data_IF_901397892625
#
_entry.id   IF_901397892625
#
_cell.length_a   1.000
_cell.length_b   1.000
_cell.length_c   1.000
_cell.angle_alpha   90.00
_cell.angle_beta   90.00
_cell.angle_gamma   90.00
#
_symmetry.space_group_name_H-M   'P 1'
#
loop_
_entity.id
_entity.type
_entity.pdbx_description
1 polymer ?
#
# COMPACT_ATOMS: atom_id res chain seq x y z
N UNK A 1 -21.69 59.55 31.06
CA UNK A 1 -21.09 60.54 31.71
C UNK A 1 -19.70 60.80 31.08
N UNK A 2 -19.43 62.44 30.33
CA UNK A 2 -18.67 63.67 31.16
C UNK A 2 -17.80 63.15 32.52
N UNK A 3 -16.44 63.78 32.30
CA UNK A 3 -16.15 65.20 31.17
C UNK A 3 -15.12 65.31 30.66
N UNK A 4 -14.55 65.65 29.90
CA UNK A 4 -13.92 67.24 29.42
C UNK A 4 -12.54 67.66 29.73
N UNK A 5 -12.11 68.49 28.93
CA UNK A 5 -10.87 69.05 28.74
C UNK A 5 -9.75 68.46 28.50
N UNK A 6 -8.51 68.90 27.95
CA UNK A 6 -8.56 70.16 26.65
C UNK A 6 -6.89 70.80 27.29
N UNK A 7 -6.48 71.61 26.05
CA UNK A 7 -6.40 71.51 25.17
C UNK A 7 -5.10 71.06 24.38
N UNK A 8 -4.49 71.60 23.24
CA UNK A 8 -4.64 72.46 22.09
C UNK A 8 -4.18 72.05 20.99
N UNK A 9 -3.94 73.45 20.17
CA UNK A 9 -3.39 73.80 18.51
C UNK A 9 -3.12 75.01 18.68
N UNK A 10 -1.62 74.75 17.38
CA UNK A 10 -2.48 75.78 16.08
C UNK A 10 -1.41 74.91 14.93
N UNK A 11 -2.12 75.21 13.52
CA UNK A 11 -3.01 76.02 13.20
C UNK A 11 -3.09 75.78 11.17
N UNK A 12 -4.18 76.16 10.76
CA UNK A 12 -4.53 75.78 9.26
C UNK A 12 -3.49 75.94 7.83
N UNK A 13 -4.62 74.88 7.36
CA UNK A 13 -5.06 75.29 5.95
C UNK A 13 -4.73 76.38 4.91
N UNK A 14 -4.95 76.39 4.03
CA UNK A 14 -5.90 75.47 2.80
C UNK A 14 -5.25 75.19 1.49
N UNK A 15 -5.56 74.34 0.58
CA UNK A 15 -6.87 74.81 -0.84
C UNK A 15 -5.04 74.10 -2.23
N UNK A 16 -5.70 73.15 -3.06
CA UNK A 16 -6.08 73.55 -4.69
C UNK A 16 -5.03 74.15 -5.38
N UNK A 17 -5.07 72.68 -6.49
CA UNK A 17 -4.58 73.07 -7.96
C UNK A 17 -2.93 72.99 -8.38
N UNK A 18 -3.29 72.72 -9.98
CA UNK A 18 -1.96 72.35 -10.93
C UNK A 18 -2.07 73.95 -11.87
N UNK A 19 -0.87 73.99 -12.60
CA UNK A 19 -0.34 73.03 -13.63
C UNK A 19 1.09 73.40 -13.56
N UNK A 20 1.81 72.43 -14.54
CA UNK A 20 2.75 73.00 -15.67
C UNK A 20 4.33 73.49 -15.39
N UNK A 21 5.48 72.71 -15.71
CA UNK A 21 6.43 72.83 -16.32
C UNK A 21 7.69 73.47 -15.80
N UNK A 22 9.27 73.13 -15.43
CA UNK A 22 9.70 72.61 -16.72
C UNK A 22 11.11 71.75 -16.56
N UNK A 23 11.53 71.24 -17.51
CA UNK A 23 13.25 70.49 -17.25
C UNK A 23 13.71 69.49 -16.69
N UNK A 24 14.10 68.64 -17.11
CA UNK A 24 15.45 67.60 -16.67
C UNK A 24 16.77 67.93 -15.84
N UNK A 25 17.33 66.49 -15.29
CA UNK A 25 17.78 66.28 -15.43
C UNK A 25 18.14 64.92 -14.82
N UNK A 26 18.22 63.30 -15.18
CA UNK A 26 18.71 62.32 -14.35
C UNK A 26 17.89 62.22 -13.40
N UNK A 27 17.95 60.47 -12.47
CA UNK A 27 19.08 59.11 -13.13
C UNK A 27 18.63 58.13 -13.37
N UNK A 28 19.08 57.01 -13.43
CA UNK A 28 18.69 55.50 -13.42
C UNK A 28 17.48 55.18 -14.53
N UNK A 29 17.97 53.86 -15.59
CA UNK A 29 16.85 53.39 -16.25
C UNK A 29 17.37 52.39 -15.44
N UNK A 30 16.33 51.10 -15.89
CA UNK A 30 16.95 49.58 -15.40
C UNK A 30 17.92 48.73 -16.11
N UNK A 31 18.46 48.04 -15.48
CA UNK A 31 19.46 47.39 -15.77
C UNK A 31 19.12 45.82 -16.65
N UNK A 32 18.53 45.60 -17.48
CA UNK A 32 18.25 44.77 -18.64
C UNK A 32 19.71 43.75 -18.58
N UNK A 33 19.28 42.58 -17.47
CA UNK A 33 20.53 40.99 -17.36
C UNK A 33 19.81 40.48 -18.57
N UNK A 34 20.53 40.08 -19.59
CA UNK A 34 20.34 39.85 -20.63
C UNK A 34 20.45 38.01 -20.60
N UNK A 35 18.80 37.71 -21.04
CA UNK A 35 18.62 35.90 -21.62
C UNK A 35 19.93 35.15 -22.42
N UNK A 36 20.29 34.84 -21.31
CA UNK A 36 21.35 33.57 -21.51
C UNK A 36 20.74 32.70 -22.03
N UNK A 37 20.08 31.86 -23.24
CA UNK A 37 19.65 30.96 -23.37
C UNK A 37 20.41 29.51 -23.47
N UNK A 38 21.03 29.32 -22.04
CA UNK A 38 21.45 28.23 -21.57
C UNK A 38 20.70 26.97 -22.20
N UNK A 39 20.76 26.81 -23.47
CA UNK A 39 19.72 25.43 -23.72
C UNK A 39 19.17 24.12 -22.49
N UNK A 40 18.22 24.46 -22.34
CA UNK A 40 17.70 23.37 -21.70
C UNK A 40 18.06 22.35 -22.61
N UNK A 41 19.17 21.13 -22.65
CA UNK A 41 19.27 19.67 -22.81
C UNK A 41 17.79 19.24 -21.99
N UNK A 42 17.01 18.66 -23.31
CA UNK A 42 15.97 17.47 -22.66
C UNK A 42 16.40 16.54 -21.99
N UNK A 43 17.03 16.62 -20.40
CA UNK A 43 17.54 15.56 -19.58
C UNK A 43 16.26 13.73 -19.84
N UNK A 44 16.82 12.64 -20.08
CA UNK A 44 15.88 11.50 -20.80
C UNK A 44 14.69 11.41 -19.30
N UNK A 45 13.86 12.10 -19.02
CA UNK A 45 12.81 11.71 -18.20
C UNK A 45 12.52 10.16 -18.51
N UNK A 46 12.24 9.36 -17.83
CA UNK A 46 11.78 7.97 -18.10
C UNK A 46 10.43 8.19 -18.62
N UNK A 47 10.48 8.29 -19.81
CA UNK A 47 8.90 8.03 -20.67
C UNK A 47 7.72 7.63 -19.70
N UNK A 48 6.86 8.97 -19.33
CA UNK A 48 6.04 8.15 -18.47
C UNK A 48 5.60 6.82 -17.95
N UNK A 49 4.87 6.25 -19.31
CA UNK A 49 4.40 5.09 -19.97
C UNK A 49 5.42 3.91 -19.32
N UNK A 50 7.14 3.71 -19.03
CA UNK A 50 8.27 3.31 -18.42
C UNK A 50 7.81 2.85 -17.11
N UNK A 51 7.08 3.26 -16.21
CA UNK A 51 7.19 3.27 -14.73
C UNK A 51 6.03 2.72 -14.75
N UNK A 52 4.62 2.71 -15.18
CA UNK A 52 3.46 1.55 -15.02
C UNK A 52 4.07 0.03 -15.60
N UNK A 53 5.56 -0.06 -16.03
CA UNK A 53 5.74 -1.29 -16.53
C UNK A 53 6.70 -1.76 -14.86
N UNK A 54 7.31 -0.71 -14.25
CA UNK A 54 8.02 -1.36 -13.32
C UNK A 54 7.44 -1.88 -12.16
N UNK A 55 7.79 -2.90 -11.53
CA UNK A 55 7.34 -3.85 -9.92
C UNK A 55 7.97 -2.60 -9.04
N UNK A 56 9.24 -2.46 -8.94
CA UNK A 56 9.81 -1.98 -7.80
C UNK A 56 11.47 -1.35 -8.50
N UNK A 57 12.21 -0.68 -7.39
CA UNK A 57 13.07 -0.41 -7.64
C UNK A 57 14.25 -0.53 -6.77
N UNK A 58 15.48 -1.17 -6.98
CA UNK A 58 16.38 -1.47 -5.71
C UNK A 58 17.89 -0.56 -6.15
N UNK A 59 17.96 0.22 -5.13
CA UNK A 59 19.09 1.19 -5.29
C UNK A 59 20.37 0.57 -4.62
N UNK A 60 21.58 0.97 -4.87
CA UNK A 60 23.10 -0.29 -4.37
C UNK A 60 23.68 0.66 -3.35
N UNK A 61 23.21 0.45 -2.21
CA UNK A 61 23.91 1.47 -0.92
C UNK A 61 24.93 0.35 -0.45
N UNK A 62 25.81 -0.30 -1.11
CA UNK A 62 27.20 -1.00 -0.95
C UNK A 62 27.70 -0.59 -2.28
N UNK A 63 29.58 -0.78 -2.17
CA UNK A 63 30.17 -1.28 -3.68
C UNK A 63 29.94 -2.37 -3.88
N UNK A 64 29.48 -3.44 -3.15
CA UNK A 64 28.92 -4.80 -3.80
C UNK A 64 27.63 -4.97 -4.09
N UNK A 65 26.70 -4.09 -4.01
CA UNK A 65 25.27 -3.79 -4.52
C UNK A 65 25.54 -2.92 -5.87
N UNK A 66 26.42 -1.93 -6.17
CA UNK A 66 26.83 -1.18 -6.97
C UNK A 66 27.52 -2.23 -7.95
N UNK A 67 28.50 -2.78 -8.00
CA UNK A 67 29.22 -4.15 -8.65
C UNK A 67 28.08 -4.94 -9.57
N UNK A 68 26.55 -5.31 -8.42
CA UNK A 68 25.94 -5.90 -9.10
C UNK A 68 25.14 -5.54 -10.02
N UNK A 69 24.96 -4.19 -9.99
CA UNK A 69 24.09 -3.20 -10.95
C UNK A 69 25.04 -3.17 -12.17
N UNK A 70 26.29 -2.31 -12.28
CA UNK A 70 27.34 -2.60 -13.02
C UNK A 70 27.71 -3.94 -14.04
N UNK A 71 27.70 -5.03 -13.72
CA UNK A 71 27.60 -6.68 -13.84
C UNK A 71 25.86 -6.83 -14.60
N UNK A 72 25.08 -6.08 -14.05
CA UNK A 72 23.81 -6.54 -14.86
C UNK A 72 23.79 -5.55 -15.79
N UNK A 73 24.17 -4.89 -15.98
CA UNK A 73 23.94 -3.83 -17.11
C UNK A 73 24.44 -4.34 -18.33
N UNK A 74 26.10 -5.01 -18.12
CA UNK A 74 26.18 -5.73 -19.25
C UNK A 74 25.95 -7.03 -20.00
N UNK A 75 24.86 -7.26 -18.67
CA UNK A 75 24.23 -8.83 -19.20
C UNK A 75 22.71 -9.13 -19.49
N UNK A 76 21.75 -8.19 -19.18
CA UNK A 76 20.77 -7.97 -18.80
C UNK A 76 20.45 -6.47 -18.88
N UNK A 77 20.62 -5.26 -19.65
CA UNK A 77 20.64 -3.99 -19.78
C UNK A 77 19.08 -3.67 -19.16
N UNK A 78 18.15 -4.33 -19.65
CA UNK A 78 16.42 -4.38 -19.23
C UNK A 78 16.16 -4.23 -17.81
N UNK A 79 16.78 -4.64 -16.98
CA UNK A 79 17.06 -4.69 -15.44
C UNK A 79 17.83 -3.31 -14.90
N UNK A 80 18.53 -2.34 -16.14
CA UNK A 80 18.67 -1.64 -15.00
C UNK A 80 18.47 -0.31 -15.54
N UNK A 81 17.96 0.62 -14.51
CA UNK A 81 17.85 2.65 -15.19
C UNK A 81 19.35 2.84 -15.59
N UNK A 82 19.09 3.35 -16.87
CA UNK A 82 19.74 4.14 -17.59
C UNK A 82 19.39 5.35 -16.73
N UNK A 83 20.46 6.39 -16.61
CA UNK A 83 20.79 7.60 -15.41
C UNK A 83 19.61 8.68 -15.76
N UNK A 84 18.40 8.20 -15.02
CA UNK A 84 17.72 9.29 -14.27
C UNK A 84 18.07 9.77 -12.82
N UNK A 85 18.58 10.59 -12.67
CA UNK A 85 18.39 11.46 -10.82
C UNK A 85 17.78 10.89 -10.17
N UNK A 86 17.95 10.47 -9.06
CA UNK A 86 16.75 10.06 -7.88
C UNK A 86 15.81 10.15 -7.57
N UNK A 87 15.52 11.85 -7.75
CA UNK A 87 14.87 13.06 -7.65
C UNK A 87 13.44 12.86 -8.30
N UNK A 88 13.47 12.08 -9.32
CA UNK A 88 12.69 11.72 -10.24
C UNK A 88 11.74 10.53 -9.50
N UNK A 89 11.88 9.71 -9.02
CA UNK A 89 11.24 8.57 -7.84
C UNK A 89 10.61 9.25 -6.93
N UNK A 90 9.38 9.94 -6.84
CA UNK A 90 8.20 10.35 -5.99
C UNK A 90 8.30 8.99 -5.19
N UNK A 91 8.59 8.00 -4.64
CA UNK A 91 8.42 7.27 -3.82
C UNK A 91 8.82 7.54 -1.97
N UNK A 92 8.78 9.30 -1.59
CA UNK A 92 9.19 9.63 -0.63
C UNK A 92 10.25 9.77 0.07
N UNK A 93 11.08 8.78 0.01
CA UNK A 93 12.66 9.06 0.68
C UNK A 93 13.44 10.10 0.00
N UNK A 94 14.34 10.85 0.72
CA UNK A 94 15.08 11.69 -0.01
C UNK A 94 16.53 11.28 -0.24
N UNK A 95 16.96 11.89 -0.65
CA UNK A 95 18.53 12.03 -0.91
C UNK A 95 19.02 11.77 0.30
N UNK A 96 19.02 12.50 1.17
CA UNK A 96 19.62 12.32 2.68
C UNK A 96 18.75 10.70 3.33
N UNK A 97 18.03 10.39 3.10
CA UNK A 97 17.77 9.48 3.62
C UNK A 97 18.67 8.04 2.94
N UNK A 98 18.64 8.10 1.54
CA UNK A 98 19.91 7.25 0.45
C UNK A 98 20.96 7.54 1.74
N UNK A 99 21.80 8.63 1.67
CA UNK A 99 23.03 8.86 2.26
C UNK A 99 23.14 8.50 3.30
N UNK A 100 21.92 8.27 4.68
CA UNK A 100 21.98 7.43 5.95
C UNK A 100 22.51 6.11 5.87
N UNK A 101 21.71 5.57 4.84
CA UNK A 101 22.15 3.96 4.41
C UNK A 101 23.62 3.37 3.58
N UNK A 102 23.53 4.53 2.78
CA UNK A 102 25.14 4.22 2.05
C UNK A 102 26.41 3.40 2.81
N UNK A 103 26.92 2.65 2.55
CA UNK A 103 27.96 2.00 3.38
C UNK A 103 29.38 2.12 2.96
N UNK A 104 29.60 2.96 1.41
CA UNK A 104 30.69 3.37 1.06
C UNK A 104 30.66 4.89 0.62
N UNK A 105 32.00 5.35 0.39
CA UNK A 105 32.09 6.42 -0.09
C UNK A 105 31.34 7.02 -0.93
N UNK A 106 30.59 7.73 -1.64
CA UNK A 106 29.97 8.47 -2.67
C UNK A 106 31.00 8.86 -3.56
N UNK A 107 31.20 7.76 -5.09
CA UNK A 107 32.27 8.52 -5.57
C UNK A 107 32.13 9.72 -6.03
N UNK A 108 33.51 10.23 -6.30
CA UNK A 108 33.46 11.55 -6.26
C UNK A 108 33.03 12.80 -7.28
N UNK A 109 32.71 13.91 -7.50
CA UNK A 109 32.39 14.68 -8.06
C UNK A 109 31.89 14.95 -9.99
N UNK A 110 32.80 14.21 -10.26
CA UNK A 110 32.91 12.98 -11.49
C UNK A 110 32.38 12.20 -12.14
N UNK A 111 32.17 11.40 -10.97
CA UNK A 111 31.73 9.71 -11.50
C UNK A 111 30.21 10.14 -11.22
N UNK A 112 29.66 9.65 -12.22
CA UNK A 112 28.07 9.59 -12.52
C UNK A 112 27.73 8.72 -11.37
N UNK A 113 26.78 9.20 -11.09
CA UNK A 113 25.23 8.59 -10.09
C UNK A 113 25.24 6.93 -9.60
N UNK A 114 25.40 6.32 -8.17
CA UNK A 114 24.80 5.06 -9.11
C UNK A 114 23.23 4.97 -9.65
N UNK A 115 23.48 3.79 -10.52
CA UNK A 115 22.44 3.19 -11.45
C UNK A 115 21.64 2.28 -10.74
N UNK A 116 20.18 2.28 -10.22
CA UNK A 116 19.57 1.58 -10.11
C UNK A 116 18.68 0.18 -11.01
N UNK A 117 18.40 -1.00 -10.60
CA UNK A 117 17.92 -1.66 -11.18
C UNK A 117 16.17 -1.65 -10.97
N UNK A 118 16.01 -1.55 -12.11
CA UNK A 118 14.36 -1.86 -12.23
C UNK A 118 13.86 -3.17 -12.89
N UNK A 119 12.98 -3.87 -11.86
CA UNK A 119 12.29 -4.91 -11.66
C UNK A 119 11.23 -4.95 -12.67
N UNK A 120 11.04 -5.05 -13.80
CA UNK A 120 10.15 -4.91 -14.80
C UNK A 120 8.81 -6.11 -15.22
N UNK A 121 7.92 -5.39 -15.45
CA UNK A 121 6.66 -6.34 -15.46
C UNK A 121 6.80 -7.22 -17.28
N UNK A 122 7.78 -6.71 -18.04
CA UNK A 122 7.55 -7.21 -19.58
C UNK A 122 8.88 -7.61 -19.36
N UNK A 123 9.81 -7.88 -18.65
CA UNK A 123 10.85 -8.39 -18.39
C UNK A 123 10.71 -10.07 -18.64
N UNK A 124 11.62 -10.50 -19.79
CA UNK A 124 12.16 -11.96 -19.43
C UNK A 124 12.97 -12.59 -19.07
N UNK A 125 11.99 -12.95 -17.54
CA UNK A 125 12.96 -13.80 -16.41
C UNK A 125 12.28 -15.23 -17.02
N UNK A 126 13.85 -15.62 -16.00
CA UNK A 126 14.19 -17.69 -16.26
C UNK A 126 13.16 -18.35 -15.81
N UNK A 127 12.20 -18.01 -14.75
CA UNK A 127 11.16 -18.71 -14.20
C UNK A 127 10.02 -17.53 -13.63
N UNK A 128 8.77 -17.13 -14.71
CA UNK A 128 8.05 -16.23 -14.18
C UNK A 128 6.98 -16.80 -13.13
N UNK A 129 7.01 -17.90 -12.64
CA UNK A 129 6.31 -18.70 -11.69
C UNK A 129 7.52 -18.17 -10.00
N UNK A 130 8.47 -18.21 -10.50
CA UNK A 130 9.23 -17.29 -9.57
C UNK A 130 9.50 -15.92 -9.38
N UNK A 131 9.35 -15.33 -9.79
CA UNK A 131 9.68 -13.91 -9.90
C UNK A 131 10.90 -13.80 -9.81
N UNK A 132 11.26 -12.55 -9.93
CA UNK A 132 12.77 -12.17 -10.18
C UNK A 132 13.99 -13.25 -8.70
N UNK A 133 14.90 -13.99 -9.43
CA UNK A 133 15.76 -14.78 -8.53
C UNK A 133 17.30 -13.98 -8.53
N UNK A 134 17.63 -13.70 -7.09
CA UNK A 134 19.11 -13.13 -7.08
C UNK A 134 19.72 -14.54 -6.68
N UNK A 135 21.11 -14.46 -7.34
CA UNK A 135 22.31 -15.46 -6.70
C UNK A 135 23.49 -15.67 -7.36
N UNK A 136 24.34 -16.49 -7.59
CA UNK A 136 25.61 -16.80 -8.02
C UNK A 136 25.38 -17.57 -9.11
N UNK A 137 24.53 -18.14 -9.21
CA UNK A 137 24.38 -19.41 -10.80
C UNK A 137 23.77 -18.15 -11.91
N UNK A 138 24.85 -17.68 -12.96
CA UNK A 138 24.13 -16.82 -14.46
C UNK A 138 23.00 -17.97 -15.22
N UNK A 139 22.90 -19.34 -14.75
CA UNK A 139 21.80 -20.20 -15.68
C UNK A 139 20.52 -20.21 -14.74
N UNK A 140 20.59 -19.48 -13.53
CA UNK A 140 18.95 -19.94 -12.75
C UNK A 140 18.81 -18.62 -11.86
N UNK A 141 19.06 -17.69 -12.10
CA UNK A 141 19.07 -16.16 -11.71
C UNK A 141 19.24 -14.60 -12.97
N UNK A 142 17.90 -14.01 -12.80
CA UNK A 142 17.88 -13.02 -13.62
C UNK A 142 19.36 -11.63 -13.29
N UNK A 143 19.31 -11.87 -11.88
CA UNK A 143 20.31 -11.03 -11.24
C UNK A 143 21.51 -11.68 -11.09
N UNK A 144 22.60 -11.50 -11.03
CA UNK A 144 23.52 -12.03 -10.64
C UNK A 144 24.24 -11.61 -9.73
N UNK A 145 24.74 -11.86 -8.31
CA UNK A 145 25.85 -11.89 -7.07
C UNK A 145 26.79 -12.30 -8.04
N UNK A 146 27.91 -11.78 -8.65
CA UNK A 146 29.20 -11.48 -8.63
C UNK A 146 30.32 -10.55 -8.42
N UNK A 147 30.74 -11.08 -7.07
CA UNK A 147 31.33 -10.15 -5.62
C UNK A 147 32.02 -11.78 -4.74
N UNK A 148 33.49 -11.06 -4.40
CA UNK A 148 33.85 -11.84 -3.26
C UNK A 148 33.20 -12.28 -2.11
N UNK A 149 31.89 -11.43 -1.76
CA UNK A 149 31.09 -12.37 -1.24
C UNK A 149 30.45 -14.06 -1.78
N UNK A 150 30.62 -14.96 -2.77
CA UNK A 150 30.17 -15.70 -3.28
C UNK A 150 30.38 -16.95 -2.51
N UNK A 151 30.99 -16.57 -1.62
CA UNK A 151 31.28 -17.72 -0.53
C UNK A 151 30.30 -17.76 0.22
N UNK A 152 29.49 -17.04 0.64
CA UNK A 152 28.34 -16.85 1.48
C UNK A 152 27.20 -16.66 0.80
N UNK A 153 27.49 -16.33 -0.81
CA UNK A 153 26.19 -16.35 -1.51
C UNK A 153 25.60 -17.97 -2.00
N UNK A 154 24.59 -18.12 -2.03
CA UNK A 154 23.88 -19.56 -2.79
C UNK A 154 23.21 -19.14 -4.34
N UNK A 155 23.14 -20.69 -5.01
CA UNK A 155 23.66 -20.51 -6.25
C UNK A 155 22.11 -19.71 -7.04
N UNK A 156 21.08 -20.09 -6.16
CA UNK A 156 19.66 -18.87 -5.74
C UNK A 156 19.58 -18.90 -4.26
N UNK A 157 19.66 -17.56 -3.70
CA UNK A 157 20.08 -17.04 -2.26
C UNK A 157 18.16 -16.52 -1.89
N UNK A 158 17.79 -15.70 -2.72
CA UNK A 158 16.58 -15.26 -2.77
C UNK A 158 15.83 -14.70 -3.96
N UNK A 159 14.46 -14.22 -4.08
CA UNK A 159 13.30 -13.73 -4.98
C UNK A 159 13.35 -12.47 -4.54
N UNK A 160 12.61 -11.83 -5.32
CA UNK A 160 11.87 -10.26 -5.16
C UNK A 160 10.35 -11.17 -5.95
N UNK A 161 9.52 -11.73 -5.74
CA UNK A 161 7.84 -11.56 -6.73
C UNK A 161 6.95 -10.88 -6.00
N UNK A 162 5.95 -10.84 -6.95
CA UNK A 162 3.94 -9.53 -6.54
C UNK A 162 3.36 -10.54 -6.57
N UNK A 163 2.91 -10.77 -5.65
CA UNK A 163 1.71 -10.87 -5.06
C UNK A 163 0.01 -11.29 -6.41
N UNK A 164 -0.81 -12.27 -6.62
CA UNK A 164 -2.20 -11.24 -7.03
C UNK A 164 -3.23 -10.38 -6.47
N UNK A 165 -2.52 -9.80 -5.30
CA UNK A 165 -2.86 -8.86 -4.90
C UNK A 165 -2.26 -7.31 -4.61
N UNK A 166 -0.91 -7.37 -6.00
CA UNK A 166 0.02 -6.86 -6.37
C UNK A 166 1.19 -6.07 -4.94
N UNK A 167 1.16 -6.93 -4.06
CA UNK A 167 2.28 -6.79 -2.79
C UNK A 167 4.22 -7.33 -3.20
N UNK A 168 4.95 -7.00 -2.91
CA UNK A 168 5.84 -7.17 -3.27
C UNK A 168 6.58 -8.41 -2.08
N UNK A 169 6.91 -9.27 -2.68
CA UNK A 169 7.48 -10.25 -1.56
C UNK A 169 9.50 -10.65 -1.50
N UNK A 170 9.55 -10.46 -0.89
CA UNK A 170 11.11 -11.33 -0.73
C UNK A 170 10.49 -12.48 -0.25
N UNK A 171 11.72 -13.88 -0.39
CA UNK A 171 11.74 -15.18 -0.15
C UNK A 171 13.21 -15.83 -0.15
N UNK A 172 13.92 -15.88 0.65
CA UNK A 172 15.07 -16.34 1.09
C UNK A 172 15.17 -17.89 0.65
N UNK A 173 16.11 -18.47 0.04
CA UNK A 173 16.02 -19.57 -0.64
C UNK A 173 17.51 -20.46 0.11
N UNK A 174 18.30 -19.74 0.65
CA UNK A 174 19.70 -19.22 0.93
C UNK A 174 20.17 -20.52 1.80
N UNK A 175 21.51 -20.92 2.13
CA UNK A 175 22.20 -21.51 2.58
C UNK A 175 22.41 -20.35 3.94
N UNK A 176 22.50 -19.45 4.37
CA UNK A 176 23.20 -18.05 4.87
C UNK A 176 22.08 -17.61 4.92
N UNK A 177 21.14 -17.10 5.17
CA UNK A 177 19.49 -16.74 5.32
C UNK A 177 19.91 -14.70 4.66
N UNK A 178 18.83 -14.21 4.38
CA UNK A 178 19.09 -13.03 3.83
C UNK A 178 18.29 -11.98 4.79
N UNK A 179 18.87 -10.83 5.09
CA UNK A 179 18.77 -9.86 6.32
C UNK A 179 17.58 -9.14 5.82
N UNK A 180 16.02 -8.47 5.82
CA UNK A 180 15.44 -7.66 5.20
C UNK A 180 15.18 -6.86 6.73
N UNK A 181 15.55 -5.92 6.77
CA UNK A 181 14.72 -4.50 7.98
C UNK A 181 15.25 -4.79 9.62
N UNK A 182 16.84 -5.64 9.69
CA UNK A 182 17.23 -6.11 10.21
C UNK A 182 16.46 -7.79 11.14
N UNK A 183 15.82 -7.92 10.35
CA UNK A 183 15.16 -9.52 10.39
C UNK A 183 15.72 -10.17 9.45
N UNK A 184 16.80 -11.23 9.81
CA UNK A 184 17.19 -12.46 9.53
C UNK A 184 16.23 -13.65 8.74
N UNK A 185 15.94 -13.77 7.65
CA UNK A 185 14.87 -14.58 6.83
C UNK A 185 15.68 -15.91 6.50
N UNK A 186 15.30 -16.62 7.08
CA UNK A 186 16.11 -18.12 6.49
C UNK A 186 14.99 -19.40 6.35
N UNK A 187 15.19 -19.59 5.03
CA UNK A 187 13.56 -20.88 5.33
C UNK A 187 14.17 -22.02 5.10
N UNK A 188 15.33 -22.35 5.33
CA UNK A 188 16.08 -23.83 5.32
C UNK A 188 17.03 -24.58 6.81
N UNK A 189 15.99 -24.96 7.36
CA UNK A 189 16.37 -25.60 8.75
C UNK A 189 16.54 -24.71 9.71
N UNK A 190 15.52 -23.72 9.89
CA UNK A 190 15.59 -22.48 10.81
C UNK A 190 14.38 -22.27 11.41
N UNK A 191 14.23 -21.68 12.56
CA UNK A 191 13.19 -21.32 13.11
C UNK A 191 12.03 -19.96 12.49
N UNK A 192 13.23 -19.16 11.83
CA UNK A 192 13.10 -17.64 11.19
C UNK A 192 11.80 -18.25 9.74
N UNK A 193 11.40 -17.17 9.77
CA UNK A 193 10.14 -16.53 8.21
C UNK A 193 11.21 -16.86 7.49
N UNK A 194 10.89 -18.04 6.11
CA UNK A 194 11.15 -17.45 4.53
C UNK A 194 11.32 -16.40 4.26
N UNK A 195 10.13 -15.82 4.51
CA UNK A 195 9.45 -14.66 3.73
C UNK A 195 9.00 -13.43 4.20
N UNK A 196 9.32 -11.85 3.68
CA UNK A 196 9.13 -10.86 3.94
C UNK A 196 8.38 -9.71 3.30
N UNK A 197 6.94 -9.11 3.71
CA UNK A 197 6.78 -8.43 2.20
C UNK A 197 7.85 -7.35 2.59
N UNK A 198 8.35 -6.36 1.27
CA UNK A 198 8.98 -5.21 0.95
C UNK A 198 7.82 -4.40 1.23
N UNK A 199 8.35 -3.23 1.58
CA UNK A 199 8.26 -1.66 1.60
C UNK A 199 8.89 -0.59 1.03
N UNK A 200 8.65 0.87 0.57
CA UNK A 200 9.65 1.38 -0.05
C UNK A 200 10.00 2.14 1.40
N UNK A 201 11.89 2.20 1.11
CA UNK A 201 12.81 2.15 2.08
C UNK A 201 13.40 0.89 3.13
N UNK A 202 12.32 -0.75 2.79
CA UNK A 202 12.68 -1.54 3.21
C UNK A 202 14.69 -2.01 2.52
N UNK A 203 15.34 -2.54 3.65
CA UNK A 203 16.71 -2.32 3.57
C UNK A 203 16.77 -4.22 3.54
N UNK A 204 17.45 -4.71 2.42
CA UNK A 204 17.82 -5.94 1.60
C UNK A 204 18.84 -6.28 2.01
N UNK A 205 19.76 -6.79 2.71
CA UNK A 205 21.11 -6.97 3.34
C UNK A 205 22.00 -8.87 3.19
N UNK A 206 23.14 -8.75 2.35
CA UNK A 206 23.68 -10.45 2.42
C UNK A 206 24.70 -9.94 3.12
N UNK A 207 24.65 -10.75 4.31
CA UNK A 207 26.48 -10.76 5.46
C UNK A 207 27.55 -11.07 3.97
N UNK A 208 28.44 -10.66 4.35
CA UNK A 208 29.70 -11.29 4.01
C UNK A 208 30.99 -11.84 5.85
N UNK A 209 31.95 -12.15 5.68
CA UNK A 209 32.73 -12.39 6.31
C UNK A 209 33.68 -10.94 6.40
N UNK A 210 33.59 -10.06 6.08
CA UNK A 210 34.21 -8.73 5.98
C UNK A 210 33.08 -7.98 6.33
N UNK A 211 33.05 -6.80 6.78
CA UNK A 211 31.70 -5.52 6.98
C UNK A 211 31.64 -4.95 6.10
N UNK A 212 32.76 -4.49 5.40
CA UNK A 212 32.73 -3.47 4.14
C UNK A 212 32.54 -4.29 3.12
N UNK A 213 32.01 -5.84 3.36
CA UNK A 213 31.68 -6.53 1.89
C UNK A 213 30.34 -6.79 2.15
N UNK A 214 29.53 -6.47 2.78
CA UNK A 214 28.23 -6.86 3.00
C UNK A 214 27.39 -5.93 1.77
N UNK A 215 26.88 -7.08 1.28
CA UNK A 215 25.83 -6.38 -0.49
C UNK A 215 24.52 -6.11 0.55
N UNK A 216 24.11 -4.31 0.16
CA UNK A 216 23.22 -4.06 0.48
C UNK A 216 22.53 -2.92 -0.43
N UNK A 217 21.08 -3.44 -0.68
CA UNK A 217 20.01 -2.44 -1.25
C UNK A 217 18.88 -1.76 -0.73
N UNK A 218 18.71 -0.77 -0.99
CA UNK A 218 17.21 -0.28 -0.75
C UNK A 218 15.83 -0.89 -1.67
N UNK A 219 14.76 -1.03 -1.29
CA UNK A 219 13.76 -1.01 -2.02
C UNK A 219 13.20 0.09 -2.33
N UNK A 220 12.78 0.59 -3.58
CA UNK A 220 11.65 2.02 -3.81
C UNK A 220 10.55 1.28 -4.71
N UNK A 221 9.69 1.86 -4.49
CA UNK A 221 8.53 2.05 -5.21
C UNK A 221 7.77 3.43 -5.94
N UNK A 222 8.17 3.41 -7.36
CA UNK A 222 7.99 4.35 -7.86
C UNK A 222 6.61 4.90 -7.82
N UNK A 223 6.25 6.24 -7.72
CA UNK A 223 4.69 6.65 -7.94
C UNK A 223 4.51 5.85 -9.17
N UNK A 224 3.21 6.14 -9.32
CA UNK A 224 1.82 5.57 -10.32
C UNK A 224 0.90 6.71 -10.48
N UNK A 225 0.83 8.25 -10.42
CA UNK A 225 -0.07 8.79 -10.33
C UNK A 225 -0.38 8.84 -12.05
N UNK A 226 -1.48 9.31 -12.52
CA UNK A 226 -1.87 9.18 -13.53
C UNK A 226 -1.84 7.99 -14.25
N UNK A 227 -0.80 7.10 -14.07
CA UNK A 227 -0.70 5.90 -14.99
C UNK A 227 -1.43 4.69 -14.68
N UNK A 228 -2.26 4.38 -13.65
CA UNK A 228 -2.93 3.39 -12.86
C UNK A 228 -3.75 2.68 -13.84
N UNK A 229 -3.86 3.03 -14.61
CA UNK A 229 -4.99 1.91 -15.03
C UNK A 229 -3.55 1.18 -16.30
N UNK A 230 -3.00 1.68 -16.93
CA UNK A 230 -1.59 1.25 -18.14
C UNK A 230 -0.61 0.11 -16.88
N UNK A 231 -0.52 0.87 -15.97
CA UNK A 231 0.15 -0.56 -14.74
C UNK A 231 -1.38 -1.42 -14.51
N UNK A 232 -2.26 -1.45 -14.21
CA UNK A 232 -3.26 -2.37 -14.35
C UNK A 232 -3.66 -3.34 -15.18
N UNK A 233 -3.12 -2.75 -16.48
CA UNK A 233 -3.08 -4.04 -17.61
C UNK A 233 -2.07 -4.44 -17.67
N UNK A 234 -0.97 -3.92 -17.25
CA UNK A 234 0.64 -4.91 -17.41
C UNK A 234 0.62 -5.87 -16.03
N UNK A 235 0.01 -5.13 -15.11
CA UNK A 235 -0.11 -5.98 -14.03
C UNK A 235 -0.90 -7.64 -14.41
N UNK A 236 -2.36 -7.23 -14.76
CA UNK A 236 -3.18 -8.31 -15.51
C UNK A 236 -2.63 -9.52 -16.09
N UNK A 237 -1.14 -8.61 -17.34
CA UNK A 237 -0.89 -9.54 -18.16
C UNK A 237 0.40 -10.48 -17.69
N UNK A 238 0.93 -9.58 -16.29
CA UNK A 238 2.25 -10.45 -15.78
C UNK A 238 1.69 -11.58 -14.97
N UNK A 239 0.38 -11.48 -14.00
CA UNK A 239 -0.32 -12.03 -13.31
C UNK A 239 -0.72 -13.66 -14.46
N UNK A 240 -1.32 -13.36 -15.36
CA UNK A 240 -1.43 -14.05 -16.42
C UNK A 240 -0.11 -15.72 -16.91
N UNK A 241 0.75 -14.64 -17.30
CA UNK A 241 2.43 -15.39 -17.71
C UNK A 241 2.74 -16.29 -16.54
N UNK A 242 2.72 -15.76 -14.95
CA UNK A 242 2.62 -16.20 -14.40
C UNK A 242 2.02 -17.37 -14.00
N UNK A 243 1.03 -17.21 -13.57
CA UNK A 243 -0.22 -18.19 -13.81
C UNK A 243 -0.05 -19.35 -14.37
N UNK A 244 0.06 -19.27 -15.91
CA UNK A 244 0.75 -20.09 -16.85
C UNK A 244 1.88 -20.75 -16.73
N UNK A 245 2.55 -20.24 -16.27
CA UNK A 245 3.82 -20.57 -15.64
C UNK A 245 3.62 -21.63 -14.48
N UNK A 246 3.02 -21.77 -13.29
CA UNK A 246 2.63 -22.24 -12.62
C UNK A 246 1.86 -23.53 -13.16
N UNK A 247 1.10 -23.68 -13.70
CA UNK A 247 0.39 -24.39 -14.35
C UNK A 247 1.33 -25.20 -15.10
N UNK A 248 1.78 -24.99 -15.95
CA UNK A 248 3.15 -26.07 -16.38
C UNK A 248 4.31 -26.52 -15.44
N UNK A 249 4.17 -26.38 -14.91
CA UNK A 249 5.15 -26.50 -13.57
C UNK A 249 4.31 -27.66 -12.56
N UNK A 250 3.50 -27.70 -12.64
CA UNK A 250 1.98 -28.51 -12.08
C UNK A 250 2.21 -29.76 -12.58
N UNK A 251 1.75 -29.11 -13.85
CA UNK A 251 1.81 -30.82 -14.75
C UNK A 251 2.78 -31.75 -15.00
N UNK A 252 4.00 -30.88 -15.30
CA UNK A 252 5.32 -31.34 -15.02
C UNK A 252 5.15 -32.72 -14.08
N UNK A 253 4.89 -32.07 -12.52
CA UNK A 253 4.87 -32.69 -11.31
C UNK A 253 3.28 -33.72 -11.01
N UNK A 254 2.65 -34.36 -12.64
CA UNK A 254 1.90 -35.01 -12.21
C UNK A 254 1.87 -36.15 -13.26
N UNK A 255 2.91 -36.15 -14.15
CA UNK A 255 3.39 -37.38 -14.48
C UNK A 255 3.14 -38.64 -14.05
N UNK A 256 2.38 -38.64 -12.80
CA UNK A 256 1.65 -40.31 -12.36
C UNK A 256 0.30 -40.20 -12.18
N UNK A 257 -0.76 -40.09 -12.74
CA UNK A 257 -1.76 -40.67 -12.02
C UNK A 257 -2.92 -39.09 -11.18
N UNK A 258 -3.37 -38.98 -12.03
CA UNK A 258 -4.53 -38.36 -11.63
C UNK A 258 -5.39 -37.47 -13.12
N UNK A 259 -6.42 -37.72 -13.01
CA UNK A 259 -7.63 -36.77 -14.43
C UNK A 259 -7.57 -35.40 -13.53
N UNK A 260 -7.56 -34.53 -14.82
CA UNK A 260 -7.22 -33.10 -14.40
C UNK A 260 -9.13 -32.60 -13.51
N UNK A 261 -9.15 -31.90 -12.98
CA UNK A 261 -10.67 -31.05 -12.65
C UNK A 261 -10.65 -29.42 -13.64
N UNK A 262 -11.96 -29.71 -13.96
CA UNK A 262 -11.57 -28.07 -14.65
C UNK A 262 -11.78 -26.97 -13.94
N UNK A 263 -10.02 -26.43 -13.74
CA UNK A 263 -10.27 -25.05 -13.69
C UNK A 263 -11.13 -24.02 -14.08
N UNK A 264 -11.76 -22.95 -13.63
CA UNK A 264 -12.38 -22.20 -14.16
C UNK A 264 -11.41 -20.57 -14.30
N UNK A 265 -11.14 -20.00 -15.30
CA UNK A 265 -10.35 -18.99 -15.06
C UNK A 265 -11.10 -17.61 -14.34
N UNK A 266 -10.19 -17.34 -13.41
CA UNK A 266 -10.75 -16.48 -12.45
C UNK A 266 -10.07 -15.36 -12.69
N UNK A 267 -10.93 -13.93 -13.44
CA UNK A 267 -10.92 -12.55 -13.79
C UNK A 267 -9.66 -12.12 -12.62
N UNK A 268 -9.06 -11.16 -13.17
CA UNK A 268 -7.61 -10.21 -12.67
C UNK A 268 -8.47 -9.61 -11.98
N UNK A 269 -8.57 -9.27 -10.44
CA UNK A 269 -9.28 -8.41 -9.57
C UNK A 269 -8.69 -6.97 -10.36
N UNK A 270 -9.62 -6.10 -9.88
CA UNK A 270 -9.62 -4.71 -10.34
C UNK A 270 -8.44 -4.03 -9.06
N UNK A 271 -7.63 -3.92 -8.63
CA UNK A 271 -7.05 -3.86 -7.61
C UNK A 271 -6.50 -2.49 -7.92
N UNK A 272 -6.88 -1.84 -6.54
CA UNK A 272 -6.11 -0.03 -6.87
C UNK A 272 -4.53 -0.48 -5.63
N UNK A 273 -3.81 -0.04 -6.43
CA UNK A 273 -2.21 -0.53 -5.58
C UNK A 273 -2.07 0.74 -4.66
N UNK A 274 -0.91 0.08 -3.87
CA UNK A 274 -0.50 1.12 -2.65
C UNK A 274 0.23 2.55 -3.36
N UNK A 275 -0.26 3.32 -2.29
CA UNK A 275 0.50 4.84 -2.46
C UNK A 275 1.25 4.08 -0.73
N UNK A 276 2.78 4.34 -0.90
CA UNK A 276 2.77 4.07 0.86
C UNK A 276 3.86 5.07 1.26
N UNK A 277 4.06 5.01 2.53
CA UNK A 277 5.00 6.21 3.34
C UNK A 277 5.15 5.37 4.62
N UNK A 278 5.88 5.47 5.68
CA UNK A 278 5.74 5.43 6.95
C UNK A 278 4.42 6.31 7.60
N UNK A 279 3.76 5.52 7.90
CA UNK A 279 2.42 5.95 8.29
C UNK A 279 2.20 7.09 8.64
N UNK A 280 1.76 7.56 6.98
CA UNK A 280 1.07 8.49 6.77
C UNK A 280 -0.36 8.53 6.95
N UNK A 281 -1.13 7.90 7.05
CA UNK A 281 -2.63 7.53 7.46
C UNK A 281 -2.57 8.04 8.79
N UNK A 282 -2.23 8.40 9.59
CA UNK A 282 -2.21 8.93 11.18
C UNK A 282 -2.72 7.68 12.23
N UNK A 283 -2.39 6.68 11.66
CA UNK A 283 -3.24 5.36 12.55
C UNK A 283 -2.37 5.21 13.79
N UNK A 284 -2.81 5.27 14.95
CA UNK A 284 -1.92 5.41 15.86
C UNK A 284 -1.13 4.04 16.53
N UNK A 285 -1.26 2.87 15.66
CA UNK A 285 -0.66 1.84 15.83
C UNK A 285 -0.25 1.45 14.43
N UNK A 286 1.28 0.99 14.48
CA UNK A 286 2.37 0.46 13.17
C UNK A 286 2.25 -0.69 12.58
N UNK A 287 1.14 -1.69 13.48
CA UNK A 287 0.18 -2.88 12.27
C UNK A 287 1.49 -3.69 13.19
N UNK A 288 2.47 -3.45 14.48
CA UNK A 288 3.11 -4.49 15.23
C UNK A 288 4.42 -5.22 14.78
N UNK A 289 5.02 -6.72 14.90
CA UNK A 289 5.24 -7.69 14.12
C UNK A 289 4.31 -8.52 12.97
N UNK A 290 3.34 -8.19 13.34
CA UNK A 290 2.18 -9.14 12.25
C UNK A 290 2.08 -8.33 10.83
N UNK A 291 1.77 -6.97 10.60
CA UNK A 291 1.17 -6.40 9.66
C UNK A 291 2.20 -4.81 9.57
N UNK A 292 2.13 -4.58 8.40
CA UNK A 292 2.57 -3.20 7.47
C UNK A 292 1.10 -2.64 7.41
N UNK A 293 0.96 -0.75 7.25
CA UNK A 293 0.35 -0.24 7.50
C UNK A 293 -0.27 -0.17 6.11
N UNK A 294 -1.02 0.14 5.17
CA UNK A 294 -0.94 0.07 4.06
C UNK A 294 -1.79 0.69 2.85
N UNK A 295 -2.73 1.81 3.74
CA UNK A 295 -4.25 2.75 3.27
C UNK A 295 -5.09 3.08 4.31
N UNK A 296 -5.47 4.40 4.10
CA UNK A 296 -6.73 4.62 4.85
C UNK A 296 -7.75 4.30 3.57
N UNK A 297 -8.46 3.63 4.71
CA UNK A 297 -9.90 3.40 3.35
C UNK A 297 -11.17 4.32 3.56
N UNK A 298 -11.29 4.71 4.88
CA UNK A 298 -12.60 5.70 5.19
C UNK A 298 -12.72 5.74 6.62
N UNK A 299 -13.35 6.82 6.96
CA UNK A 299 -13.66 7.59 8.38
C UNK A 299 -15.47 7.90 8.28
N UNK A 300 -15.35 6.79 9.47
CA UNK A 300 -16.86 7.01 9.90
C UNK A 300 -17.07 7.76 10.74
N UNK A 301 -18.49 8.50 11.14
CA UNK A 301 -18.55 8.65 12.75
C UNK A 301 -18.09 8.24 14.08
N UNK A 302 -17.97 6.85 14.08
CA UNK A 302 -17.29 6.07 15.13
C UNK A 302 -16.11 5.73 14.70
N UNK A 303 -15.55 5.53 13.75
CA UNK A 303 -14.29 4.75 13.62
C UNK A 303 -13.64 5.32 12.46
N UNK A 304 -12.34 4.96 11.65
CA UNK A 304 -11.41 4.97 11.10
C UNK A 304 -11.13 3.60 10.50
N UNK A 305 -11.03 3.18 9.45
CA UNK A 305 -10.78 2.15 8.79
C UNK A 305 -9.62 2.08 7.94
N UNK A 306 -8.62 1.43 8.39
CA UNK A 306 -7.23 1.04 7.53
C UNK A 306 -6.83 0.13 6.68
N UNK A 307 -6.37 -0.20 5.36
CA UNK A 307 -5.73 -0.99 4.89
C UNK A 307 -4.74 -1.55 5.22
N UNK A 308 -4.10 -2.70 6.03
CA UNK A 308 -3.43 -3.59 6.97
C UNK A 308 -2.24 -4.58 5.57
N UNK A 309 -1.32 -5.35 5.57
CA UNK A 309 -1.21 -6.39 4.41
C UNK A 309 -0.28 -7.05 5.34
N UNK A 310 -0.58 -8.56 6.10
CA UNK A 310 0.36 -9.48 6.30
C UNK A 310 2.09 -8.97 6.25
N UNK A 311 2.89 -8.90 7.01
CA UNK A 311 4.25 -9.41 6.85
C UNK A 311 4.83 -10.43 6.23
N UNK A 312 4.33 -11.31 6.76
CA UNK A 312 4.74 -13.14 6.40
C UNK A 312 4.17 -13.29 4.58
N UNK A 313 3.00 -13.14 4.77
CA UNK A 313 2.62 -13.56 3.37
C UNK A 313 2.00 -12.61 2.04
N UNK A 314 1.95 -11.35 2.67
CA UNK A 314 1.26 -10.47 1.80
C UNK A 314 -0.07 -10.19 1.65
N UNK A 315 -0.90 -11.54 2.48
CA UNK A 315 -2.63 -11.01 2.66
C UNK A 315 -2.86 -9.50 3.26
N UNK A 316 -3.85 -9.20 2.42
CA UNK A 316 -4.39 -8.31 2.76
C UNK A 316 -5.82 -8.13 3.62
N UNK A 317 -5.83 -6.76 4.92
CA UNK A 317 -6.45 -7.21 5.79
C UNK A 317 -7.33 -5.45 5.72
N UNK A 318 -8.26 -5.80 6.20
CA UNK A 318 -9.04 -4.42 7.08
C UNK A 318 -8.64 -4.11 8.62
N UNK A 319 -8.11 -3.14 9.03
CA UNK A 319 -8.00 -2.41 10.35
C UNK A 319 -9.25 -1.55 10.51
N UNK A 320 -10.12 -1.94 11.81
CA UNK A 320 -11.25 -0.72 12.15
C UNK A 320 -10.30 -0.40 13.51
N UNK A 321 -10.63 0.98 13.47
CA UNK A 321 -9.82 2.07 14.73
C UNK A 321 -11.09 2.32 15.63
N UNK A 322 -11.04 2.28 16.28
CA UNK A 322 -12.20 2.70 17.64
C UNK A 322 -11.52 3.26 18.76
N UNK A 323 -11.80 4.57 19.26
CA UNK A 323 -11.40 4.92 20.17
C UNK A 323 -12.36 4.63 21.60
N UNK A 324 -11.30 4.49 22.73
CA UNK A 324 -11.94 3.50 24.09
C UNK A 324 -12.45 4.49 24.80
N UNK A 325 -12.43 5.63 24.65
CA UNK A 325 -13.05 7.06 25.70
C UNK A 325 -14.30 6.74 25.10
N UNK A 326 -14.70 6.62 23.75
CA UNK A 326 -16.36 6.24 23.62
C UNK A 326 -17.13 5.45 23.77
N UNK A 327 -16.06 4.30 24.56
CA UNK A 327 -16.85 2.51 25.06
C UNK A 327 -16.38 2.88 26.45
N UNK A 328 -15.58 3.66 27.36
CA UNK A 328 -15.16 3.60 28.36
C UNK A 328 -16.35 3.89 29.49
N UNK A 329 -16.59 3.85 30.71
CA UNK A 329 -17.05 3.49 31.80
C UNK A 329 -16.83 3.28 32.85
N UNK A 330 -16.82 4.75 34.20
CA UNK A 330 -16.49 4.76 34.85
C UNK A 330 -14.44 3.87 35.14
N UNK A 331 -13.73 4.51 34.03
CA UNK A 331 -12.59 3.71 33.99
C UNK A 331 -12.49 2.39 33.39
N UNK A 332 -13.62 2.00 33.27
CA UNK A 332 -13.45 0.76 32.95
C UNK A 332 -14.09 0.51 31.34
N UNK A 333 -13.57 -0.43 30.57
CA UNK A 333 -13.87 -0.76 29.17
C UNK A 333 -15.79 -1.37 29.32
N UNK A 334 -16.75 -0.86 28.60
CA UNK A 334 -17.77 -1.23 29.06
C UNK A 334 -17.75 -2.61 28.61
N UNK A 335 -18.51 -3.61 29.38
CA UNK A 335 -18.40 -5.42 29.42
C UNK A 335 -19.28 -5.59 27.76
N UNK A 336 -20.16 -4.53 27.69
CA UNK A 336 -20.47 -4.45 26.06
C UNK A 336 -19.85 -5.15 24.64
N UNK A 337 -18.60 -4.51 24.81
CA UNK A 337 -17.72 -4.20 23.42
C UNK A 337 -16.65 -5.27 23.86
N UNK A 338 -16.34 -6.12 24.67
CA UNK A 338 -15.85 -7.17 24.97
C UNK A 338 -16.92 -8.64 24.26
N UNK A 339 -18.04 -8.09 25.46
CA UNK A 339 -18.91 -9.01 24.14
C UNK A 339 -19.10 -9.27 23.08
N UNK A 340 -19.55 -8.01 22.50
CA UNK A 340 -19.74 -7.74 21.07
C UNK A 340 -18.40 -8.44 20.21
N UNK A 341 -16.98 -8.06 20.13
CA UNK A 341 -15.95 -8.75 20.26
C UNK A 341 -15.92 -10.48 19.97
N UNK A 342 -16.24 -10.67 21.49
CA UNK A 342 -16.71 -12.69 21.61
C UNK A 342 -17.76 -12.82 20.37
N UNK A 343 -18.61 -11.96 20.15
CA UNK A 343 -19.86 -12.29 19.58
C UNK A 343 -19.18 -12.30 17.89
N UNK A 344 -18.25 -10.92 17.38
CA UNK A 344 -17.65 -11.18 16.00
C UNK A 344 -16.88 -12.15 15.76
N UNK A 345 -16.15 -12.75 16.91
CA UNK A 345 -14.74 -14.15 16.23
C UNK A 345 -15.60 -15.04 16.39
N UNK A 346 -17.14 -15.69 16.67
CA UNK A 346 -17.37 -16.75 16.62
C UNK A 346 -18.28 -16.87 15.49
N UNK A 347 -18.31 -15.37 14.44
CA UNK A 347 -19.25 -15.24 13.71
C UNK A 347 -18.01 -15.95 12.33
N UNK A 348 -18.71 -16.69 11.49
CA UNK A 348 -17.74 -17.75 10.23
C UNK A 348 -19.35 -17.83 9.13
N UNK A 349 -19.29 -16.40 8.05
CA UNK A 349 -20.44 -16.92 7.23
C UNK A 349 -20.46 -16.48 5.75
N UNK A 350 -20.11 -17.19 4.86
CA UNK A 350 -19.57 -16.63 3.05
C UNK A 350 -20.35 -15.15 2.68
N UNK A 351 -21.26 -15.00 3.43
CA UNK A 351 -21.25 -13.62 2.93
C UNK A 351 -21.61 -12.08 3.94
N UNK A 352 -20.99 -12.46 5.32
CA UNK A 352 -20.57 -11.51 6.58
C UNK A 352 -19.42 -11.51 6.12
N UNK A 353 -18.48 -10.22 6.47
CA UNK A 353 -17.23 -9.65 6.78
C UNK A 353 -16.23 -10.37 8.21
N UNK A 354 -15.76 -11.64 7.88
CA UNK A 354 -14.77 -12.08 9.04
C UNK A 354 -13.76 -11.36 9.70
N UNK A 355 -14.15 -11.50 11.37
CA UNK A 355 -12.74 -11.49 11.89
C UNK A 355 -11.88 -11.78 12.01
N UNK A 356 -10.75 -11.54 11.88
CA UNK A 356 -9.65 -12.04 12.45
C UNK A 356 -8.63 -11.72 13.54
N UNK A 357 -7.91 -10.52 13.86
CA UNK A 357 -7.69 -10.39 14.97
C UNK A 357 -8.08 -8.93 15.86
N UNK A 358 -7.32 -8.87 16.77
CA UNK A 358 -7.32 -7.96 17.01
C UNK A 358 -6.44 -7.39 18.87
N UNK A 359 -6.10 -5.84 18.32
CA UNK A 359 -4.70 -5.21 18.91
C UNK A 359 -5.56 -4.06 20.02
N UNK A 360 -5.19 -4.15 21.06
CA UNK A 360 -5.53 -3.26 22.46
C UNK A 360 -4.35 -2.12 22.07
N UNK A 361 -4.28 -1.05 21.55
CA UNK A 361 -2.79 0.13 22.02
C UNK A 361 -3.60 1.09 22.06
N UNK A 362 -2.79 1.40 23.68
CA UNK A 362 -3.09 2.70 23.89
C UNK A 362 -4.49 3.53 24.35
N UNK A 363 -5.03 4.59 23.72
CA UNK A 363 -6.35 4.86 23.94
C UNK A 363 -7.45 4.90 22.32
N UNK A 364 -6.92 3.59 22.00
CA UNK A 364 -7.78 2.69 20.45
C UNK A 364 -7.68 0.91 20.53
N UNK A 365 -8.51 0.92 20.11
CA UNK A 365 -8.75 -0.50 19.82
C UNK A 365 -8.82 -0.77 18.05
N UNK A 366 -7.81 -2.14 17.95
CA UNK A 366 -8.37 -2.49 16.04
C UNK A 366 -8.70 -3.65 16.52
N UNK A 367 -9.90 -3.47 15.15
CA UNK A 367 -10.09 -4.51 15.02
C UNK A 367 -9.63 -5.42 13.34
N UNK A 368 -9.18 -6.50 13.40
CA UNK A 368 -8.56 -6.69 11.93
C UNK A 368 -9.75 -7.77 11.78
N UNK A 369 -10.53 -7.68 10.18
CA UNK A 369 -11.04 -8.02 9.40
C UNK A 369 -10.38 -8.67 7.99
N UNK A 370 -11.16 -9.47 7.54
CA UNK A 370 -10.81 -9.29 5.56
C UNK A 370 -10.87 -8.25 4.81
N UNK A 371 -9.92 -7.82 3.85
CA UNK A 371 -10.30 -6.88 2.94
C UNK A 371 -10.74 -7.33 1.65
N UNK A 372 -12.46 -6.49 1.99
CA UNK A 372 -13.25 -7.31 0.78
C UNK A 372 -13.05 -5.66 -0.38
N UNK A 373 -12.82 -6.50 -1.45
CA UNK A 373 -11.86 -5.63 -2.50
C UNK A 373 -12.57 -4.36 -3.46
N UNK A 374 -13.63 -4.50 -3.51
CA UNK A 374 -14.14 -3.26 -4.60
C UNK A 374 -14.77 -2.38 -3.72
N UNK A 375 -14.65 -2.72 -2.66
CA UNK A 375 -15.67 -1.15 -1.99
C UNK A 375 -16.92 -1.39 -1.27
N UNK A 376 -18.25 -0.49 -1.23
CA UNK A 376 -19.24 -0.69 -0.78
C UNK A 376 -20.39 -0.41 -1.62
N UNK A 377 -21.71 -0.78 -1.71
CA UNK A 377 -22.63 -1.00 -2.91
C UNK A 377 -22.75 0.74 -2.96
N UNK A 378 -22.71 2.07 -2.23
CA UNK A 378 -23.39 2.83 -1.90
C UNK A 378 -22.51 3.86 -2.68
N UNK A 379 -20.98 3.93 -2.78
CA UNK A 379 -20.03 3.59 -3.68
C UNK A 379 -19.99 3.60 -4.90
N UNK A 380 -20.29 2.06 -5.73
CA UNK A 380 -20.86 1.36 -6.59
C UNK A 380 -21.78 1.54 -7.04
N UNK A 381 -22.97 2.47 -6.45
CA UNK A 381 -24.44 2.74 -6.94
C UNK A 381 -23.94 3.99 -7.98
N UNK A 382 -23.55 4.95 -6.95
CA UNK A 382 -23.13 6.64 -7.34
C UNK A 382 -22.34 6.40 -8.35
N UNK A 383 -21.85 5.65 -8.68
CA UNK A 383 -20.84 4.99 -10.00
C UNK A 383 -21.02 4.59 -10.86
N UNK A 384 -22.02 3.81 -11.03
CA UNK A 384 -22.45 2.75 -12.18
C UNK A 384 -23.98 3.01 -12.56
N UNK A 385 -25.07 3.30 -11.72
CA UNK A 385 -25.76 3.98 -11.80
C UNK A 385 -26.83 2.57 -10.62
N UNK A 386 -27.94 2.27 -11.09
CA UNK A 386 -29.06 2.11 -10.76
C UNK A 386 -28.47 0.37 -10.56
N UNK A 387 -28.86 -1.06 -9.93
CA UNK A 387 -28.02 -1.99 -10.19
C UNK A 387 -29.35 -2.53 -10.45
N UNK A 388 -29.18 -3.45 -11.70
CA UNK A 388 -30.14 -4.17 -12.55
C UNK A 388 -30.59 -5.78 -11.80
N UNK A 389 -31.77 -5.39 -12.00
CA UNK A 389 -32.65 -6.50 -11.53
C UNK A 389 -31.50 -8.49 -11.33
N UNK A 390 -31.18 -8.56 -12.30
CA UNK A 390 -30.06 -9.72 -12.58
C UNK A 390 -29.11 -9.79 -11.39
N UNK A 391 -28.20 -8.43 -11.10
CA UNK A 391 -27.38 -8.45 -10.27
C UNK A 391 -28.41 -8.31 -8.24
N UNK A 392 -29.14 -7.21 -8.40
CA UNK A 392 -29.97 -6.86 -7.36
C UNK A 392 -30.27 -8.14 -6.57
N UNK A 393 -30.78 -9.25 -7.26
CA UNK A 393 -31.86 -10.65 -6.81
C UNK A 393 -30.85 -11.14 -6.22
N UNK A 394 -29.70 -11.96 -7.01
CA UNK A 394 -28.64 -12.45 -6.21
C UNK A 394 -27.81 -11.93 -5.40
N UNK A 395 -28.42 -11.00 -5.40
CA UNK A 395 -27.32 -9.80 -3.95
C UNK A 395 -28.45 -9.69 -2.98
N UNK A 396 -29.58 -9.50 -3.27
CA UNK A 396 -30.83 -9.86 -1.92
C UNK A 396 -30.32 -11.13 -1.24
N UNK A 397 -30.64 -11.93 -2.12
CA UNK A 397 -30.65 -13.59 -1.27
C UNK A 397 -29.21 -13.93 -0.61
N UNK A 398 -28.36 -13.36 -0.80
CA UNK A 398 -26.91 -13.14 -0.35
C UNK A 398 -27.17 -12.61 1.07
N UNK A 399 -27.74 -11.04 0.81
CA UNK A 399 -28.03 -10.87 2.03
C UNK A 399 -28.81 -11.29 2.82
N UNK A 400 -30.05 -11.83 2.79
CA UNK A 400 -31.21 -12.52 3.88
C UNK A 400 -30.35 -13.94 3.89
N UNK A 401 -29.88 -14.23 3.57
CA UNK A 401 -28.88 -15.47 4.20
C UNK A 401 -27.99 -14.90 4.94
N UNK A 402 -27.32 -14.19 5.03
CA UNK A 402 -26.29 -13.61 5.87
C UNK A 402 -27.24 -12.99 7.41
N UNK A 403 -28.59 -12.19 6.79
CA UNK A 403 -29.02 -11.67 7.93
C UNK A 403 -29.72 -12.87 8.78
N UNK A 404 -29.99 -13.97 8.13
CA UNK A 404 -31.15 -15.06 8.45
C UNK A 404 -29.74 -16.12 9.68
N UNK A 405 -28.29 -16.37 9.25
CA UNK A 405 -27.63 -16.95 9.78
C UNK A 405 -27.42 -15.65 11.33
N UNK A 406 -27.09 -14.32 11.33
CA UNK A 406 -27.07 -13.64 12.79
C UNK A 406 -28.02 -13.56 13.24
N UNK A 407 -29.11 -13.78 13.06
CA UNK A 407 -30.55 -13.84 13.41
C UNK A 407 -31.12 -14.71 14.10
N UNK A 408 -30.40 -16.34 13.40
CA UNK A 408 -29.96 -17.70 14.32
C UNK A 408 -28.67 -17.57 15.75
N UNK A 409 -28.35 -16.74 15.40
CA UNK A 409 -27.17 -17.02 16.32
C UNK A 409 -27.52 -15.36 17.69
N UNK A 410 -28.81 -14.77 17.48
CA UNK A 410 -29.47 -14.25 18.28
C UNK A 410 -28.53 -12.78 18.25
N UNK A 411 -28.44 -12.04 16.53
CA UNK A 411 -27.82 -10.88 16.21
C UNK A 411 -28.48 -10.48 15.85
N UNK A 412 -28.64 -8.44 16.15
CA UNK A 412 -29.36 -7.96 14.91
C UNK A 412 -28.44 -7.21 14.32
N UNK A 413 -28.69 -6.81 12.96
CA UNK A 413 -27.54 -6.01 12.61
C UNK A 413 -27.72 -4.33 12.88
N UNK A 414 -29.30 -4.03 12.69
CA UNK A 414 -29.49 -2.70 13.20
C UNK A 414 -28.84 -1.41 11.65
N UNK A 415 -27.42 -1.56 11.63
CA UNK A 415 -27.70 -0.15 10.84
C UNK A 415 -27.61 -1.05 9.20
N UNK A 416 -28.35 -1.54 8.59
CA UNK A 416 -28.13 -1.80 7.17
C UNK A 416 -28.73 -0.95 5.70
N UNK A 417 -27.55 -0.86 5.34
CA UNK A 417 -27.83 0.08 4.24
C UNK A 417 -26.92 -0.03 3.64
N UNK A 418 -26.64 0.76 2.38
CA UNK A 418 -25.61 0.08 0.94
C UNK A 418 -24.20 0.28 1.27
N UNK A 419 -23.82 1.34 2.43
CA UNK A 419 -22.90 1.70 2.78
C UNK A 419 -22.15 0.55 3.43
N UNK A 420 -22.77 -0.40 4.09
CA UNK A 420 -22.42 -1.39 4.78
C UNK A 420 -23.05 -2.84 4.50
N UNK A 421 -23.16 -2.85 3.00
CA UNK A 421 -22.80 -3.91 2.02
C UNK A 421 -21.48 -4.24 0.92
N UNK A 422 -20.52 -4.34 1.09
CA UNK A 422 -19.59 -4.83 0.56
C UNK A 422 -19.25 -5.84 -0.56
N UNK A 423 -18.66 -5.44 -1.70
CA UNK A 423 -18.56 -5.87 -2.94
C UNK A 423 -17.20 -7.06 -3.00
N UNK A 424 -17.35 -8.35 -2.86
CA UNK A 424 -16.76 -9.58 -2.76
C UNK A 424 -15.83 -9.61 -4.42
N UNK A 425 -16.83 -9.63 -5.05
CA UNK A 425 -17.20 -9.63 -7.10
C UNK A 425 -17.79 -9.14 -7.63
N UNK A 426 -17.67 -8.10 -8.53
CA UNK A 426 -18.24 -8.05 -9.50
C UNK A 426 -18.35 -8.34 -10.42
N UNK A 427 -18.12 -9.61 -10.90
CA UNK A 427 -18.55 -10.29 -12.33
C UNK A 427 -19.86 -10.76 -12.04
N UNK A 428 -20.66 -10.45 -13.21
CA UNK A 428 -22.40 -10.71 -13.15
C UNK A 428 -22.60 -12.07 -13.19
N UNK A 429 -21.73 -13.08 -13.15
CA UNK A 429 -21.42 -14.50 -13.44
C UNK A 429 -21.71 -15.06 -12.07
N UNK A 430 -20.98 -14.36 -11.11
CA UNK A 430 -20.21 -14.49 -9.32
C UNK A 430 -20.25 -13.43 -8.73
N UNK A 431 -21.23 -12.31 -8.80
CA UNK A 431 -21.63 -11.55 -7.95
C UNK A 431 -21.75 -11.30 -6.43
N UNK A 432 -20.67 -11.12 -5.93
CA UNK A 432 -20.93 -11.85 -4.26
C UNK A 432 -20.72 -10.35 -4.05
N UNK A 433 -21.55 -10.54 -2.57
CA UNK A 433 -21.13 -9.67 -1.46
C UNK A 433 -21.16 -9.66 -0.10
N UNK A 434 -20.82 -9.45 0.83
CA UNK A 434 -21.13 -9.45 2.44
C UNK A 434 -21.14 -8.29 3.20
N UNK A 435 -22.21 -8.64 4.01
CA UNK A 435 -22.16 -7.59 5.51
C UNK A 435 -21.59 -7.08 6.26
N UNK A 436 -20.62 -6.07 6.16
CA UNK A 436 -19.98 -5.40 7.06
C UNK A 436 -20.58 -4.71 8.67
N UNK A 437 -20.10 -4.55 9.45
CA UNK A 437 -20.54 -3.54 10.50
C UNK A 437 -21.80 -3.86 11.67
N UNK A 438 -22.01 -5.12 11.62
CA UNK A 438 -22.82 -6.24 12.23
C UNK A 438 -22.35 -5.61 13.59
N UNK A 439 -20.48 -5.32 14.31
CA UNK A 439 -20.21 -5.68 15.69
C UNK A 439 -20.65 -4.83 16.31
N UNK A 440 -21.13 -3.48 16.50
CA UNK A 440 -21.25 -2.46 17.02
C UNK A 440 -22.92 -2.25 17.96
N UNK A 441 -23.40 -3.24 17.31
CA UNK A 441 -25.17 -3.50 17.03
C UNK A 441 -25.63 -4.09 18.47
N UNK A 442 -26.36 -3.73 19.68
CA UNK A 442 -26.71 -4.00 20.82
C UNK A 442 -27.14 -5.35 20.69
N UNK A 443 -26.09 -5.96 21.84
CA UNK A 443 -27.15 -7.26 22.08
C UNK A 443 -27.94 -7.26 22.41
N UNK A 444 -29.68 -8.46 22.16
CA UNK A 444 -30.34 -8.58 22.64
C UNK A 444 -30.73 -9.60 24.04
N UNK A 445 -30.18 -8.69 24.96
CA UNK A 445 -30.18 -9.10 26.58
C UNK A 445 -32.04 -9.45 26.93
N UNK A 446 -32.74 -10.04 27.07
CA UNK A 446 -34.06 -10.29 27.15
C UNK A 446 -34.43 -9.89 28.57
N UNK A 447 -35.47 -8.99 28.33
CA UNK A 447 -36.57 -8.55 29.74
C UNK A 447 -35.97 -6.69 30.03
N UNK A 448 -34.80 -6.17 29.08
CA UNK A 448 -35.02 -4.72 29.31
C UNK A 448 -35.74 -4.30 27.75
N UNK A 449 -36.77 -3.82 27.88
CA UNK A 449 -37.57 -3.11 27.17
C UNK A 449 -36.81 -1.85 26.30
N UNK A 450 -37.72 -1.37 25.24
CA UNK A 450 -37.98 -0.29 24.17
C UNK A 450 -36.17 0.31 23.61
N UNK A 451 -36.54 0.53 22.67
CA UNK A 451 -34.85 0.65 21.56
C UNK A 451 -35.01 2.21 21.96
N UNK A 452 -34.59 3.04 22.69
CA UNK A 452 -34.72 4.04 22.71
C UNK A 452 -33.03 5.35 22.70
N UNK A 453 -32.80 4.35 21.98
CA UNK A 453 -31.18 5.17 21.24
C UNK A 453 -30.94 4.95 19.80
N UNK A 454 -31.24 6.42 19.35
CA UNK A 454 -31.25 6.25 17.64
C UNK A 454 -30.02 6.23 17.31
N UNK A 455 -29.32 5.14 16.35
CA UNK A 455 -28.67 4.43 16.02
C UNK A 455 -28.80 4.34 14.55
N UNK A 456 -28.46 4.71 13.36
CA UNK A 456 -28.39 4.34 12.25
C UNK A 456 -28.56 5.74 10.99
N UNK A 457 -28.27 5.63 10.04
CA UNK A 457 -29.34 6.66 8.94
C UNK A 457 -30.56 6.80 9.01
N UNK A 458 -30.82 8.09 8.98
CA UNK A 458 -32.30 8.51 9.35
C UNK A 458 -33.18 8.06 7.91
N UNK A 459 -32.61 7.81 6.88
CA UNK A 459 -33.65 7.28 5.65
C UNK A 459 -33.67 5.97 5.73
N UNK A 460 -33.01 4.72 6.84
CA UNK A 460 -33.50 3.94 6.76
C UNK A 460 -34.06 3.21 8.32
N UNK A 461 -34.36 4.12 8.89
CA UNK A 461 -34.70 4.12 10.11
C UNK A 461 -36.72 3.51 9.30
N UNK A 462 -36.66 1.85 10.59
CA UNK A 462 -38.12 1.73 10.48
C UNK A 462 -38.73 2.60 11.15
N UNK A 463 -40.27 2.18 10.74
CA UNK A 463 -41.89 3.16 11.46
C UNK A 463 -41.82 2.86 12.93
N UNK A 464 -41.42 1.70 13.44
CA UNK A 464 -41.67 1.20 15.09
C UNK A 464 -40.22 2.05 15.86
N UNK A 465 -39.54 2.74 15.42
CA UNK A 465 -38.31 3.42 15.93
C UNK A 465 -38.56 5.09 16.94
#
# INVERSE_FOLDING_TARGET
MVATRGTAQPDRTPTQRQPAQHETQSTQQATQQATQQATQQDEPELDEVEVADVVCILHPCSLAAYQVVVNTALRAPQHVLQNVTPSTYSDGLSMADLEKEETFPAPGEDQRHPLDLALRMSAKVYNPAMGFVFGRNPNACDIVIDTDTVKRVSNMHFRIYMTDAGVCMLHDMSTNGTIVDGKLLRGRGSNNAATMMLTAGSVIQILSTKRDESLKFIFRIPSRDNHYEEYGRRFAAYLHQVNLAKEKQGQNTQTQGARPAKAQSKTAPNVKPMLLQGNPFGMHWSGGDKYNVTGHLGKGAFATVYRLNSKSNGQMFAAKELEKRRFMKNGVIDKKLDNELRIMKGISHPHVVQYIDCHDVKNHLYIIMELVPFGDLQQWLGTNGPLPEALAKPMAIQVFDALAYLHRNMITHRDIKPDNILIADTNPQSFKVKLSDFGLSKVISDNETFLKTFCGTLLYCAPEV
#
